data_IF_255642997637
#
_entry.id   IF_255642997637
#
_cell.length_a   1.000
_cell.length_b   1.000
_cell.length_c   1.000
_cell.angle_alpha   90.00
_cell.angle_beta   90.00
_cell.angle_gamma   90.00
#
_symmetry.space_group_name_H-M   'P 1'
#
loop_
_entity.id
_entity.type
_entity.pdbx_description
1 polymer ?
#
# COMPACT_ATOMS: atom_id res chain seq x y z
N UNK A 1 -5.50 20.84 0.56
CA UNK A 1 -6.68 20.12 0.77
C UNK A 1 -7.73 19.59 -0.18
N UNK A 2 -7.69 18.17 -0.08
CA UNK A 2 -8.32 18.17 -1.58
C UNK A 2 -10.06 18.07 -0.75
N UNK A 3 -10.42 18.30 -1.29
CA UNK A 3 -12.47 17.75 -0.38
C UNK A 3 -12.68 17.13 -0.57
N UNK A 4 -13.03 15.89 0.58
CA UNK A 4 -13.93 15.16 0.42
C UNK A 4 -15.43 14.82 -0.07
N UNK A 5 -15.38 13.72 -0.80
CA UNK A 5 -16.81 14.00 -1.34
C UNK A 5 -18.01 14.25 -1.16
N UNK A 6 -18.04 13.99 0.21
CA UNK A 6 -18.91 14.34 1.34
C UNK A 6 -18.84 15.05 2.23
N UNK A 7 -17.92 16.30 2.20
CA UNK A 7 -17.64 17.88 2.70
C UNK A 7 -16.96 17.71 4.45
N UNK A 8 -16.36 16.26 4.79
CA UNK A 8 -15.60 15.75 5.60
C UNK A 8 -14.03 15.76 5.26
N UNK A 9 -12.81 15.68 5.38
CA UNK A 9 -11.55 15.58 5.49
C UNK A 9 -11.58 14.20 5.16
N UNK A 10 -10.68 13.85 4.11
CA UNK A 10 -10.20 12.66 4.04
C UNK A 10 -9.39 11.85 5.09
N UNK A 11 -9.57 10.82 5.70
CA UNK A 11 -8.86 9.73 6.40
C UNK A 11 -7.94 9.44 5.86
N UNK A 12 -6.79 9.50 6.19
CA UNK A 12 -5.56 8.76 5.51
C UNK A 12 -5.15 7.91 6.65
N UNK A 13 -5.41 7.23 8.00
CA UNK A 13 -4.68 7.08 9.04
C UNK A 13 -5.26 5.08 8.67
N UNK A 14 -6.21 4.96 7.45
CA UNK A 14 -6.62 3.99 7.14
C UNK A 14 -7.43 3.54 8.03
N UNK A 15 -7.53 1.59 8.20
CA UNK A 15 -8.66 0.91 9.56
C UNK A 15 -7.88 0.45 10.55
N UNK A 16 -6.53 0.76 10.50
CA UNK A 16 -5.46 0.05 11.90
C UNK A 16 -5.41 -1.19 11.81
N UNK A 17 -5.68 -2.07 10.48
CA UNK A 17 -5.70 -3.34 10.99
C UNK A 17 -4.07 -3.93 10.85
N UNK A 18 -3.51 -3.17 9.53
CA UNK A 18 -2.19 -3.70 9.44
C UNK A 18 -1.51 -2.69 10.30
N UNK A 19 0.04 -3.24 10.48
CA UNK A 19 0.85 -2.33 11.12
C UNK A 19 1.94 -1.54 10.21
N UNK A 20 1.85 -1.41 8.78
CA UNK A 20 2.56 -1.30 7.99
C UNK A 20 1.25 -1.05 6.45
N UNK A 21 1.81 -0.07 5.80
CA UNK A 21 1.00 0.27 4.72
C UNK A 21 1.34 -0.53 3.43
N UNK A 22 0.69 -1.36 2.48
CA UNK A 22 0.61 -1.66 1.49
C UNK A 22 0.71 -1.02 0.33
N UNK A 23 1.52 -1.09 -0.60
CA UNK A 23 2.10 -0.48 -1.73
C UNK A 23 1.55 -1.20 -2.89
N UNK A 24 0.43 -1.54 -3.57
CA UNK A 24 0.70 -2.55 -4.94
C UNK A 24 0.79 -1.73 -6.17
N UNK A 25 0.60 -2.89 -7.13
CA UNK A 25 1.12 -2.65 -8.42
C UNK A 25 3.00 -2.79 -8.52
N UNK A 26 3.69 -2.73 -7.21
CA UNK A 26 4.88 -2.55 -7.53
C UNK A 26 5.52 -3.63 -8.22
N UNK A 27 6.83 -3.38 -9.00
CA UNK A 27 7.53 -4.00 -10.23
C UNK A 27 6.28 -4.88 -11.03
N UNK A 28 4.56 -4.49 -11.64
CA UNK A 28 3.90 -5.50 -12.56
C UNK A 28 3.15 -4.56 -13.58
N UNK A 29 4.17 -5.88 -14.64
CA UNK A 29 4.42 -5.40 -15.80
C UNK A 29 2.89 -5.17 -16.64
N UNK A 30 3.24 -4.19 -17.49
CA UNK A 30 1.97 -3.34 -17.94
C UNK A 30 0.12 -2.86 -17.06
N UNK A 31 0.89 -3.04 -15.84
CA UNK A 31 -0.02 -2.19 -15.16
C UNK A 31 0.52 -0.79 -15.02
N UNK A 32 -0.83 0.12 -15.11
CA UNK A 32 -0.61 2.06 -15.55
C UNK A 32 0.35 2.39 -14.72
N UNK A 33 0.22 2.12 -12.93
CA UNK A 33 0.42 2.56 -11.76
C UNK A 33 1.98 2.12 -11.50
N UNK A 34 2.70 1.18 -11.80
CA UNK A 34 3.50 0.16 -11.40
C UNK A 34 4.86 1.95 -11.09
N UNK A 35 5.27 2.55 -12.17
CA UNK A 35 5.97 3.90 -12.00
C UNK A 35 5.56 4.52 -10.61
N UNK A 36 4.22 5.27 -10.72
CA UNK A 36 3.56 5.90 -9.75
C UNK A 36 4.29 5.25 -7.95
N UNK A 37 3.65 3.66 -8.09
CA UNK A 37 3.80 3.02 -7.05
C UNK A 37 5.47 2.46 -6.20
N UNK A 38 5.66 2.48 -7.41
CA UNK A 38 7.12 2.61 -7.33
C UNK A 38 8.24 4.10 -6.83
N UNK A 39 7.83 4.87 -7.14
CA UNK A 39 8.05 6.45 -6.49
C UNK A 39 7.79 6.10 -4.54
N UNK A 40 6.18 5.69 -4.87
CA UNK A 40 5.48 5.79 -3.34
C UNK A 40 6.54 4.40 -2.17
N UNK A 41 7.14 3.45 -3.19
CA UNK A 41 7.61 2.74 -2.09
C UNK A 41 9.17 3.07 -2.00
N UNK A 42 10.06 3.67 -2.98
CA UNK A 42 11.05 4.87 -2.37
C UNK A 42 10.94 5.95 -1.49
N UNK A 43 9.94 6.50 -1.76
CA UNK A 43 9.52 7.31 -0.51
C UNK A 43 9.32 6.96 0.64
N UNK A 44 8.79 5.87 0.95
CA UNK A 44 8.51 5.17 2.02
C UNK A 44 9.70 4.75 2.82
N UNK A 45 10.77 4.21 2.14
CA UNK A 45 11.80 3.67 2.48
C UNK A 45 12.60 4.69 2.80
N UNK A 46 12.85 5.90 2.14
CA UNK A 46 13.51 7.02 2.88
C UNK A 46 13.18 7.46 3.85
N UNK A 47 11.46 7.77 4.18
CA UNK A 47 11.09 8.23 5.29
C UNK A 47 10.92 6.95 6.71
N UNK A 48 11.10 6.25 6.62
CA UNK A 48 11.43 4.89 7.00
C UNK A 48 9.79 4.59 7.26
N UNK A 49 8.88 4.70 7.02
CA UNK A 49 7.82 4.11 6.76
C UNK A 49 7.73 3.06 6.42
N UNK A 50 7.09 1.56 7.80
CA UNK A 50 7.04 0.71 7.46
C UNK A 50 5.77 -0.12 6.31
N UNK A 51 6.60 -0.21 5.63
CA UNK A 51 5.26 -0.91 4.23
C UNK A 51 5.92 -2.55 4.12
N UNK A 52 4.50 -3.32 2.96
CA UNK A 52 5.07 -3.99 1.96
C UNK A 52 4.93 -3.60 0.34
N UNK A 53 5.79 -4.05 -0.18
CA UNK A 53 5.17 -4.04 -1.63
C UNK A 53 4.64 -5.11 -2.46
N UNK A 54 3.37 -5.33 -2.99
CA UNK A 54 2.76 -6.53 -3.82
C UNK A 54 2.94 -6.19 -4.91
N UNK A 55 3.31 -6.84 -6.30
CA UNK A 55 3.31 -7.36 -7.39
C UNK A 55 1.60 -7.37 -7.71
N UNK A 56 1.14 -7.61 -8.90
CA UNK A 56 -0.39 -8.34 -9.31
C UNK A 56 0.13 -9.65 -9.07
N UNK A 57 -1.55 -10.15 -8.96
CA UNK A 57 -1.32 -11.54 -8.70
C UNK A 57 -0.62 -12.04 -7.34
N UNK A 58 -0.50 -11.05 -6.30
CA UNK A 58 0.31 -11.58 -5.17
C UNK A 58 -1.01 -11.19 -4.32
N UNK A 59 -1.00 -11.80 -2.96
CA UNK A 59 -1.43 -11.66 -2.03
C UNK A 59 -0.96 -12.04 -0.11
N UNK A 60 -1.46 -10.69 0.44
CA UNK A 60 -0.80 -11.26 1.84
C UNK A 60 -1.67 -11.75 2.45
N UNK A 61 -1.68 -12.88 2.93
CA UNK A 61 -2.36 -13.99 3.58
C UNK A 61 -2.12 -13.62 5.31
N UNK A 62 -3.41 -13.31 6.66
CA UNK A 62 -3.16 -13.29 7.55
C UNK A 62 -4.05 -14.22 8.62
N UNK A 63 -3.34 -15.99 8.65
CA UNK A 63 -4.56 -16.80 9.22
C UNK A 63 -3.84 -17.19 10.91
N UNK A 64 -4.42 -16.50 11.61
CA UNK A 64 -4.11 -16.69 12.87
C UNK A 64 -2.73 -16.27 13.30
N UNK A 65 -1.73 -16.56 13.91
CA UNK A 65 0.03 -16.64 13.88
C UNK A 65 0.88 -16.55 12.07
N UNK A 66 -0.06 -17.02 11.65
CA UNK A 66 0.36 -17.54 10.07
C UNK A 66 0.42 -16.31 9.00
N UNK A 67 1.17 -15.78 8.71
CA UNK A 67 1.45 -14.62 7.55
C UNK A 67 2.41 -15.07 6.11
N UNK A 68 1.78 -15.41 5.49
CA UNK A 68 2.37 -15.57 4.17
C UNK A 68 1.90 -14.20 2.88
N UNK A 69 2.99 -14.52 1.92
CA UNK A 69 2.74 -13.98 0.47
C UNK A 69 2.41 -15.18 -0.09
N UNK A 70 1.68 -15.06 -0.85
CA UNK A 70 1.36 -15.89 -2.55
C UNK A 70 1.21 -14.98 -3.62
#
# INVERSE_FOLDING_TARGET
MVPGTYGEPVAWEGLGILDHAVVPHVDSPGHPETEALGVVAVNYRADGTPHLTLRDGQALVIDGEDTRIY
#
